data_IF_528900089759
#
_entry.id   IF_528900089759
#
_cell.length_a   1.000
_cell.length_b   1.000
_cell.length_c   1.000
_cell.angle_alpha   90.00
_cell.angle_beta   90.00
_cell.angle_gamma   90.00
#
_symmetry.space_group_name_H-M   'P 1'
#
loop_
_entity.id
_entity.type
_entity.pdbx_description
1 polymer ?
#
# COMPACT_ATOMS: atom_id res chain seq x y z
N UNK A 1 0.11 -2.29 -10.11
CA UNK A 1 1.04 -3.07 -9.50
C UNK A 1 2.17 -1.88 -9.89
N UNK A 2 3.07 -2.18 -9.45
CA UNK A 2 4.77 -1.49 -9.28
C UNK A 2 5.44 -2.07 -10.73
N UNK A 3 6.30 -0.69 -11.44
CA UNK A 3 7.33 -1.45 -12.29
C UNK A 3 8.37 -2.08 -11.83
N UNK A 4 9.67 -2.34 -12.57
CA UNK A 4 10.35 -3.35 -12.08
C UNK A 4 11.59 -2.14 -11.36
N UNK A 5 12.08 -1.50 -11.67
CA UNK A 5 12.48 -0.58 -10.71
C UNK A 5 12.54 0.13 -9.73
N UNK A 6 11.16 0.29 -9.62
CA UNK A 6 10.22 1.09 -8.76
C UNK A 6 10.17 0.12 -7.71
N UNK A 7 10.16 -1.33 -8.14
CA UNK A 7 9.78 -2.30 -6.80
C UNK A 7 10.93 -3.08 -6.57
N UNK A 8 12.16 -2.84 -7.28
CA UNK A 8 13.30 -3.11 -6.72
C UNK A 8 14.15 -2.52 -5.84
N UNK A 9 13.60 -1.03 -6.17
CA UNK A 9 14.22 0.33 -5.24
C UNK A 9 13.55 -0.25 -4.00
N UNK A 10 12.41 0.11 -3.77
CA UNK A 10 11.50 -0.09 -2.40
C UNK A 10 12.11 -1.56 -1.91
N UNK A 11 11.78 -2.67 -2.73
CA UNK A 11 12.00 -3.81 -1.87
C UNK A 11 13.42 -3.82 -1.64
N UNK A 12 14.37 -3.42 -1.70
CA UNK A 12 15.52 -3.53 -1.66
C UNK A 12 15.59 -2.58 0.00
N UNK A 13 14.87 -1.25 0.12
CA UNK A 13 14.97 -0.74 0.77
C UNK A 13 14.06 -0.98 2.48
N UNK A 14 12.91 -1.96 1.90
CA UNK A 14 12.10 -2.75 3.00
C UNK A 14 13.12 -3.90 3.17
N UNK A 15 14.05 -4.34 2.55
CA UNK A 15 14.56 -5.67 3.19
C UNK A 15 15.63 -4.73 4.25
N UNK A 16 16.55 -3.55 3.72
CA UNK A 16 17.49 -3.35 4.42
C UNK A 16 16.74 -2.90 5.94
N UNK A 17 15.72 -2.10 5.87
CA UNK A 17 15.02 -1.09 7.15
C UNK A 17 14.05 -2.52 7.94
N UNK A 18 14.49 -3.74 7.55
CA UNK A 18 13.28 -4.92 8.21
C UNK A 18 14.68 -5.40 8.76
N UNK A 19 15.61 -5.57 8.60
CA UNK A 19 16.90 -6.83 8.32
C UNK A 19 16.17 -8.08 7.84
N UNK A 20 15.32 -7.94 6.46
CA UNK A 20 14.92 -8.98 5.74
C UNK A 20 15.74 -9.81 5.14
N UNK A 21 16.28 -10.72 5.55
CA UNK A 21 17.54 -11.30 4.23
C UNK A 21 16.35 -12.43 3.51
N UNK A 22 16.55 -12.43 2.08
CA UNK A 22 15.51 -13.20 1.31
C UNK A 22 16.89 -14.60 1.34
N UNK A 23 16.33 -16.29 1.44
CA UNK A 23 17.38 -17.13 1.39
C UNK A 23 17.46 -17.06 -0.06
N UNK A 24 17.79 -17.86 -0.66
CA UNK A 24 18.13 -18.18 -2.46
C UNK A 24 17.15 -19.31 -2.45
N UNK A 25 17.31 -20.10 -1.64
CA UNK A 25 17.16 -21.35 -1.59
C UNK A 25 15.29 -21.37 -1.14
N UNK A 26 14.97 -20.26 -0.63
CA UNK A 26 13.90 -20.24 0.07
C UNK A 26 12.76 -19.37 -1.11
N UNK A 27 13.46 -18.95 -2.07
CA UNK A 27 12.84 -18.47 -3.13
C UNK A 27 13.11 -19.38 -4.68
N UNK A 28 13.49 -20.38 -4.62
CA UNK A 28 13.58 -21.52 -5.72
C UNK A 28 12.53 -22.23 -5.78
N UNK A 29 11.84 -22.75 -6.71
CA UNK A 29 11.09 -23.66 -6.96
C UNK A 29 11.59 -24.88 -8.19
N UNK A 30 11.93 -26.39 -7.97
CA UNK A 30 12.01 -27.38 -8.97
C UNK A 30 13.69 -26.44 -9.73
N UNK A 31 14.52 -25.96 -8.54
CA UNK A 31 15.83 -25.62 -9.23
C UNK A 31 15.37 -24.16 -9.95
N UNK A 32 14.62 -23.89 -9.66
CA UNK A 32 14.37 -22.41 -10.86
C UNK A 32 14.12 -21.23 -9.96
N UNK A 33 15.18 -19.99 -9.95
CA UNK A 33 14.78 -18.91 -9.15
C UNK A 33 13.16 -18.59 -9.45
N UNK A 34 12.58 -17.97 -8.42
CA UNK A 34 10.93 -17.27 -8.30
C UNK A 34 11.64 -16.07 -8.38
N UNK A 35 11.10 -15.13 -9.83
CA UNK A 35 10.79 -13.67 -9.48
C UNK A 35 9.75 -13.29 -8.93
N UNK A 36 10.26 -12.50 -7.59
CA UNK A 36 9.50 -11.72 -6.98
C UNK A 36 8.42 -10.85 -7.36
N UNK A 37 9.47 -9.59 -8.15
CA UNK A 37 8.92 -9.13 -8.92
C UNK A 37 7.32 -9.56 -9.56
N UNK A 38 7.53 -10.48 -10.30
CA UNK A 38 6.37 -11.39 -11.01
C UNK A 38 5.73 -11.33 -10.45
N UNK A 39 5.94 -12.38 -9.55
CA UNK A 39 4.70 -12.98 -8.36
C UNK A 39 3.88 -11.65 -7.80
N UNK A 40 4.30 -10.86 -7.10
CA UNK A 40 3.60 -9.39 -6.90
C UNK A 40 2.83 -8.66 -7.76
N UNK A 41 3.34 -8.66 -9.13
CA UNK A 41 2.86 -8.24 -9.87
C UNK A 41 1.65 -9.08 -10.50
N UNK A 42 1.66 -10.84 -10.96
CA UNK A 42 -0.02 -11.40 -11.06
C UNK A 42 -0.66 -11.11 -9.67
N UNK A 43 -0.55 -10.98 -8.24
CA UNK A 43 -0.96 -10.87 -6.85
C UNK A 43 -1.69 -9.59 -7.12
N UNK A 44 -1.23 -8.60 -7.26
CA UNK A 44 -1.68 -7.43 -7.24
C UNK A 44 -2.22 -7.17 -8.41
N UNK A 45 -1.95 -7.58 -9.87
CA UNK A 45 -2.92 -7.04 -10.70
C UNK A 45 -4.59 -8.65 -10.66
N UNK A 46 -4.38 -9.40 -9.94
CA UNK A 46 -5.30 -10.18 -9.08
C UNK A 46 -6.47 -9.61 -8.25
N UNK A 47 -6.34 -8.01 -8.14
CA UNK A 47 -6.57 -7.35 -6.72
C UNK A 47 -5.98 -7.70 -5.27
N UNK A 48 -4.91 -8.51 -5.50
CA UNK A 48 -4.22 -9.13 -4.08
C UNK A 48 -4.74 -10.32 -3.55
N UNK A 49 -3.66 -10.71 -2.54
CA UNK A 49 -3.64 -12.11 -1.93
C UNK A 49 -4.76 -12.89 -1.67
N UNK A 50 -5.99 -12.34 -0.89
CA UNK A 50 -6.82 -12.03 -0.53
C UNK A 50 -7.98 -12.75 -1.87
N UNK A 51 -8.08 -12.28 -2.78
CA UNK A 51 -8.52 -12.41 -4.42
C UNK A 51 -8.60 -13.47 -4.78
N UNK A 52 -7.06 -13.57 -4.26
CA UNK A 52 -6.29 -14.95 -5.05
C UNK A 52 -6.70 -15.97 -4.32
N UNK A 53 -6.36 -15.92 -3.08
CA UNK A 53 -6.61 -17.36 -1.98
C UNK A 53 -8.38 -17.60 -2.16
N UNK A 54 -9.07 -16.64 -2.33
CA UNK A 54 -10.98 -16.80 -2.83
C UNK A 54 -10.67 -17.21 -3.83
N UNK A 55 -10.36 -17.33 -4.56
CA UNK A 55 -10.42 -17.91 -6.17
C UNK A 55 -9.54 -18.91 -6.81
N UNK A 56 -8.93 -19.35 -5.84
CA UNK A 56 -7.71 -20.33 -5.95
C UNK A 56 -6.81 -20.28 -7.00
N UNK A 57 -6.22 -19.04 -7.44
CA UNK A 57 -5.65 -18.41 -8.27
C UNK A 57 -4.03 -19.08 -8.35
N UNK A 58 -3.56 -19.69 -7.53
CA UNK A 58 -2.23 -19.83 -6.90
C UNK A 58 -1.55 -20.83 -8.05
N UNK A 59 -2.55 -21.96 -8.40
CA UNK A 59 -2.26 -22.94 -9.37
C UNK A 59 -2.00 -21.95 -10.99
N UNK A 60 -2.67 -21.16 -10.91
CA UNK A 60 -3.09 -20.24 -12.47
C UNK A 60 -1.75 -19.50 -12.65
N UNK A 61 -1.41 -18.92 -11.77
CA UNK A 61 -0.16 -17.69 -11.03
C UNK A 61 1.12 -18.20 -10.98
N UNK A 62 1.16 -19.61 -10.48
CA UNK A 62 2.31 -20.30 -10.79
C UNK A 62 2.56 -20.77 -12.53
N UNK A 63 1.60 -21.23 -13.34
CA UNK A 63 1.85 -21.68 -14.54
C UNK A 63 2.26 -19.99 -14.95
N UNK A 64 1.87 -18.99 -15.32
CA UNK A 64 2.26 -17.79 -15.44
C UNK A 64 3.31 -17.27 -15.28
N UNK A 65 4.28 -17.57 -13.75
CA UNK A 65 5.27 -17.44 -13.94
C UNK A 65 6.09 -18.85 -14.82
N UNK A 66 5.52 -19.30 -15.24
CA UNK A 66 6.41 -20.69 -16.36
C UNK A 66 6.37 -21.57 -15.72
N UNK A 67 6.06 -22.38 -14.11
CA UNK A 67 5.83 -23.31 -13.24
C UNK A 67 4.69 -24.12 -14.06
N UNK A 68 4.56 -24.51 -15.35
CA UNK A 68 3.64 -24.79 -15.87
C UNK A 68 3.91 -26.69 -15.72
N UNK A 69 2.79 -26.92 -15.35
CA UNK A 69 2.46 -28.65 -14.81
C UNK A 69 1.42 -29.14 -15.56
N UNK A 70 0.42 -28.58 -15.94
CA UNK A 70 -0.96 -28.96 -16.94
C UNK A 70 -1.37 -27.64 -17.90
N UNK A 71 -0.79 -28.26 -19.07
CA UNK A 71 -1.18 -26.89 -19.91
C UNK A 71 -3.19 -26.83 -20.33
N UNK A 72 -2.87 -25.42 -20.48
CA UNK A 72 -4.09 -24.54 -20.14
C UNK A 72 -5.18 -25.64 -22.05
N UNK A 73 -6.31 -25.04 -21.73
CA UNK A 73 -7.30 -25.08 -23.05
C UNK A 73 -7.90 -24.02 -23.68
N UNK A 74 -8.90 -24.05 -24.26
CA UNK A 74 -9.53 -22.85 -24.71
C UNK A 74 -10.19 -22.78 -23.67
N UNK A 75 -11.41 -23.58 -22.73
CA UNK A 75 -11.37 -23.31 -21.57
C UNK A 75 -10.82 -22.67 -20.04
N UNK A 76 -9.64 -23.38 -20.31
CA UNK A 76 -9.23 -23.33 -18.62
C UNK A 76 -7.94 -22.66 -19.11
N UNK A 77 -7.45 -21.80 -18.06
CA UNK A 77 -5.62 -21.51 -18.36
C UNK A 77 -5.19 -22.47 -17.46
N UNK A 78 -3.91 -22.78 -17.93
CA UNK A 78 -2.47 -23.49 -17.82
C UNK A 78 -2.57 -23.17 -16.49
N UNK A 79 -2.00 -24.06 -15.58
CA UNK A 79 -2.19 -24.71 -13.93
C UNK A 79 -0.64 -24.88 -13.80
N UNK A 80 -0.10 -24.82 -12.57
CA UNK A 80 1.18 -25.30 -11.56
C UNK A 80 0.78 -26.62 -11.15
N UNK A 81 1.37 -26.88 -10.40
CA UNK A 81 1.11 -28.22 -9.48
C UNK A 81 0.67 -27.51 -7.81
N UNK A 82 0.05 -28.38 -7.28
CA UNK A 82 -0.28 -27.93 -6.44
C UNK A 82 1.10 -27.81 -5.36
N UNK A 83 1.92 -28.10 -5.40
CA UNK A 83 2.94 -28.38 -4.63
C UNK A 83 3.60 -26.80 -4.73
N UNK A 84 3.85 -26.50 -5.90
CA UNK A 84 4.16 -25.12 -6.37
C UNK A 84 3.04 -23.90 -6.03
N UNK A 85 1.63 -24.13 -6.30
CA UNK A 85 0.66 -23.25 -5.85
C UNK A 85 1.25 -22.97 -4.25
N UNK A 86 1.27 -23.63 -3.34
CA UNK A 86 1.66 -23.79 -2.15
C UNK A 86 2.95 -22.84 -1.76
N UNK A 87 4.06 -23.13 -2.18
CA UNK A 87 5.55 -22.58 -2.54
C UNK A 87 5.25 -21.03 -2.58
N UNK A 88 4.33 -20.90 -3.61
CA UNK A 88 4.43 -19.36 -4.22
C UNK A 88 3.77 -18.64 -2.61
N UNK A 89 2.11 -19.17 -2.77
CA UNK A 89 1.63 -18.75 -1.33
C UNK A 89 2.39 -18.28 -0.58
N UNK A 90 3.07 -19.18 -0.12
CA UNK A 90 3.99 -19.26 1.12
C UNK A 90 5.30 -18.34 0.92
N UNK A 91 5.65 -18.33 0.37
CA UNK A 91 6.93 -17.29 -0.60
C UNK A 91 6.14 -15.94 -0.63
N UNK A 92 5.25 -15.52 -0.97
CA UNK A 92 4.57 -14.17 -0.62
C UNK A 92 3.60 -13.80 0.24
N UNK A 93 3.77 -14.78 1.45
CA UNK A 93 3.39 -14.55 2.43
C UNK A 93 4.31 -14.20 3.36
N UNK A 94 5.50 -14.65 3.49
CA UNK A 94 6.94 -14.55 3.97
C UNK A 94 7.76 -12.80 3.32
N UNK A 95 7.66 -12.52 2.43
CA UNK A 95 8.39 -12.18 1.64
C UNK A 95 8.01 -10.56 1.02
N UNK A 96 6.63 -10.76 0.53
CA UNK A 96 5.75 -9.68 -0.14
C UNK A 96 4.76 -9.03 0.35
N UNK A 97 3.75 -10.00 1.51
CA UNK A 97 2.66 -9.44 2.21
C UNK A 97 2.82 -8.32 3.08
N UNK A 98 4.26 -8.03 3.80
CA UNK A 98 4.59 -7.35 4.51
C UNK A 98 4.90 -5.67 3.65
N UNK A 99 5.89 -6.08 2.60
CA UNK A 99 6.24 -5.36 1.81
C UNK A 99 5.12 -4.46 1.63
N UNK A 100 3.87 -4.91 0.93
CA UNK A 100 2.75 -4.57 0.25
C UNK A 100 2.03 -3.51 0.71
N UNK A 101 2.13 -4.13 2.26
CA UNK A 101 1.51 -3.26 3.84
C UNK A 101 2.08 -1.62 3.48
N UNK A 102 3.96 -1.88 4.47
CA UNK A 102 4.77 -0.87 4.12
C UNK A 102 4.71 -0.21 2.77
N UNK A 103 4.67 -0.80 1.39
CA UNK A 103 4.47 0.05 0.69
C UNK A 103 3.13 0.93 0.20
N UNK A 104 2.02 0.52 0.52
CA UNK A 104 0.95 1.29 0.75
C UNK A 104 0.85 2.07 1.43
N UNK A 105 1.35 1.94 2.86
CA UNK A 105 1.63 3.14 3.96
C UNK A 105 2.28 4.15 3.07
N UNK A 106 3.92 3.62 2.89
CA UNK A 106 4.51 5.11 2.13
C UNK A 106 4.27 5.78 1.34
N UNK A 107 3.01 5.19 0.04
CA UNK A 107 2.22 5.98 -0.53
C UNK A 107 0.90 6.69 -0.14
N UNK A 108 0.78 6.16 0.59
CA UNK A 108 -0.58 7.11 1.31
C UNK A 108 -0.26 8.36 2.08
N UNK A 109 1.16 8.20 3.10
CA UNK A 109 1.62 9.22 3.46
C UNK A 109 1.61 10.47 2.97
N UNK A 110 2.90 9.58 1.67
CA UNK A 110 3.15 11.24 0.55
C UNK A 110 1.89 11.58 -0.26
N UNK A 111 1.04 10.90 -0.14
CA UNK A 111 -0.34 11.94 -0.89
C UNK A 111 -0.45 12.31 -0.15
N UNK A 112 -0.99 12.45 1.42
CA UNK A 112 -1.42 12.79 2.75
C UNK A 112 -0.49 14.47 2.49
N UNK A 113 0.77 13.92 2.96
CA UNK A 113 2.43 15.05 2.55
C UNK A 113 1.81 16.23 1.08
N UNK A 114 2.09 15.32 0.25
CA UNK A 114 1.43 16.17 -1.16
C UNK A 114 0.28 17.17 -1.36
N UNK A 115 -1.13 16.35 -0.57
CA UNK A 115 -2.14 17.46 -0.36
C UNK A 115 -1.74 18.69 0.27
N UNK A 116 -1.50 17.91 1.84
CA UNK A 116 -0.47 19.54 2.75
C UNK A 116 0.24 20.51 1.55
N UNK A 117 1.13 19.91 0.68
CA UNK A 117 2.17 21.03 0.79
C UNK A 117 1.56 21.43 -1.04
N UNK A 118 0.74 21.29 -1.71
CA UNK A 118 -0.09 21.57 -3.01
C UNK A 118 -1.13 22.83 -2.50
N UNK A 119 -1.48 22.77 -0.94
CA UNK A 119 -2.21 23.81 -0.62
C UNK A 119 -1.23 25.39 -1.13
N UNK A 120 -1.77 26.17 -1.82
CA UNK A 120 -1.41 28.02 -2.05
C UNK A 120 -0.78 28.00 -0.72
N UNK A 121 0.20 29.11 -0.22
CA UNK A 121 1.02 29.71 0.62
C UNK A 121 0.23 30.38 1.31
N UNK A 122 -1.04 30.74 1.03
CA UNK A 122 -1.87 31.42 1.67
C UNK A 122 -2.71 30.70 2.36
N UNK A 123 -3.02 29.58 2.38
CA UNK A 123 -4.02 28.53 2.66
C UNK A 123 -3.14 27.77 3.75
N UNK A 124 -1.70 27.82 3.13
CA UNK A 124 -0.95 26.94 4.61
C UNK A 124 -0.59 28.24 6.31
N UNK A 125 -1.04 29.30 5.56
CA UNK A 125 -0.74 30.28 6.48
C UNK A 125 -2.18 30.06 7.60
N UNK A 126 -3.14 29.78 6.33
CA UNK A 126 -4.82 30.42 6.98
C UNK A 126 -5.07 28.97 7.79
N UNK A 127 -4.22 28.12 7.53
CA UNK A 127 -4.74 26.47 8.11
C UNK A 127 -3.85 26.33 9.28
N UNK A 128 -2.55 27.48 9.34
CA UNK A 128 -1.92 27.21 10.69
C UNK A 128 -1.96 28.43 11.34
N UNK A 129 -2.99 29.38 11.28
CA UNK A 129 -3.55 30.19 12.50
C UNK A 129 -4.67 29.77 12.83
N UNK A 130 -5.52 29.01 11.96
CA UNK A 130 -6.91 28.51 12.12
C UNK A 130 -6.35 26.61 13.33
N UNK A 131 -5.23 26.48 13.29
CA UNK A 131 -5.30 25.51 13.89
C UNK A 131 -5.24 24.89 15.07
N UNK A 132 -4.98 25.77 16.32
CA UNK A 132 -5.94 25.92 17.86
C UNK A 132 -7.40 26.12 18.14
N UNK A 133 -8.16 26.61 16.79
CA UNK A 133 -9.14 26.56 16.91
C UNK A 133 -10.21 25.00 16.68
N UNK A 134 -9.27 24.07 16.04
CA UNK A 134 -9.84 22.99 15.73
C UNK A 134 -9.96 21.57 17.24
N UNK A 135 -9.74 22.51 18.16
CA UNK A 135 -9.94 21.88 19.32
C UNK A 135 -11.03 21.52 19.95
N UNK A 136 -12.21 23.33 19.47
CA UNK A 136 -12.78 23.66 19.90
C UNK A 136 -14.52 23.37 18.86
N UNK A 137 -15.56 22.50 19.88
CA UNK A 137 -17.05 22.53 18.76
C UNK A 137 -17.61 23.60 18.36
N UNK A 138 -18.10 23.34 17.14
CA UNK A 138 -19.08 24.51 16.30
C UNK A 138 -19.66 25.11 17.08
N UNK A 139 -20.41 24.34 18.51
CA UNK A 139 -21.04 25.15 19.20
C UNK A 139 -20.71 26.24 20.53
N UNK A 140 -19.19 26.04 20.69
CA UNK A 140 -18.22 26.53 21.50
C UNK A 140 -17.56 28.05 20.88
N UNK A 141 -17.29 27.37 19.28
CA UNK A 141 -16.75 28.23 18.66
C UNK A 141 -17.51 29.26 18.46
N UNK A 142 -19.19 29.67 18.15
CA UNK A 142 -20.82 30.14 18.21
C UNK A 142 -20.68 31.15 19.54
N UNK A 143 -20.45 30.17 20.44
CA UNK A 143 -20.81 31.08 22.03
C UNK A 143 -19.45 32.46 22.07
N UNK A 144 -18.24 32.07 21.73
CA UNK A 144 -17.27 32.57 21.38
C UNK A 144 -17.53 34.11 20.42
N UNK A 145 -18.43 33.90 20.02
CA UNK A 145 -18.50 35.08 19.12
C UNK A 145 -17.40 35.26 17.47
N UNK A 146 -17.00 33.64 17.40
CA UNK A 146 -16.88 33.84 15.88
C UNK A 146 -17.68 33.43 14.84
N UNK A 147 -17.15 34.38 13.53
CA UNK A 147 -18.07 34.55 12.28
C UNK A 147 -17.92 33.31 11.79
N UNK A 148 -18.85 33.09 11.65
CA UNK A 148 -19.87 31.53 10.60
C UNK A 148 -18.67 31.37 9.91
N UNK A 149 -18.33 32.44 8.56
CA UNK A 149 -17.30 31.78 7.90
C UNK A 149 -15.88 30.73 8.53
N UNK A 150 -15.85 31.28 9.67
CA UNK A 150 -14.26 30.60 9.85
C UNK A 150 -14.84 29.50 10.65
N UNK A 151 -16.09 28.85 11.09
CA UNK A 151 -17.01 28.07 12.00
C UNK A 151 -16.87 27.28 10.60
N UNK A 152 -17.38 27.13 9.80
CA UNK A 152 -17.96 26.31 8.51
C UNK A 152 -16.03 25.94 7.94
N UNK A 153 -14.76 27.41 7.62
CA UNK A 153 -14.04 26.76 7.37
C UNK A 153 -13.28 25.83 8.15
N UNK A 154 -13.25 25.90 9.87
CA UNK A 154 -12.60 25.18 10.76
C UNK A 154 -13.52 23.63 10.69
N UNK A 155 -14.96 23.68 10.87
CA UNK A 155 -15.73 22.12 10.55
C UNK A 155 -15.24 21.53 9.39
N UNK A 156 -15.10 22.26 8.03
CA UNK A 156 -14.71 21.47 6.55
C UNK A 156 -13.30 20.81 6.95
N UNK A 157 -12.59 21.67 7.62
CA UNK A 157 -10.93 21.40 7.40
C UNK A 157 -10.52 20.35 8.68
N UNK A 158 -11.63 20.50 9.79
CA UNK A 158 -11.32 19.98 11.02
C UNK A 158 -10.43 18.82 11.41
N UNK A 159 -10.13 17.91 10.64
CA UNK A 159 -9.25 16.25 10.30
C UNK A 159 -7.87 17.23 9.84
N UNK A 160 -7.85 18.01 9.06
CA UNK A 160 -6.44 18.77 8.73
C UNK A 160 -5.81 19.38 10.11
N UNK A 161 -6.69 20.83 10.38
CA UNK A 161 -6.50 21.70 11.55
C UNK A 161 -5.22 20.87 12.52
N UNK A 162 -6.31 19.57 13.10
CA UNK A 162 -6.04 18.48 14.45
C UNK A 162 -4.73 17.95 13.89
N UNK A 163 -4.11 17.84 12.78
CA UNK A 163 -2.71 17.61 12.97
C UNK A 163 -1.79 17.90 12.58
N UNK A 164 -1.90 19.46 12.01
CA UNK A 164 -1.05 20.85 12.28
C UNK A 164 -1.01 21.41 13.67
N UNK A 165 -2.26 20.70 14.54
CA UNK A 165 -1.80 20.98 15.47
C UNK A 165 -1.21 20.16 16.96
N UNK A 166 -1.41 19.06 16.33
CA UNK A 166 -0.55 18.09 16.95
C UNK A 166 1.14 18.41 16.28
N UNK A 167 1.18 18.15 15.46
CA UNK A 167 2.69 18.75 14.60
C UNK A 167 3.65 19.54 15.64
N UNK A 168 2.63 21.06 15.90
CA UNK A 168 3.58 21.89 16.84
C UNK A 168 3.79 21.94 18.61
N UNK A 169 3.56 20.55 18.73
CA UNK A 169 3.41 20.26 20.25
C UNK A 169 4.56 19.58 20.46
#
# INVERSE_FOLDING_TARGET
PLDKGRFDAAFKSFCQKRQLRVEPRATTIDGRQVDLHQLHREIIQEGGMNIVDQKDMWAVIGARLGFNHFPGSEAEPARSGPVVAQQLQHMYKLYLLMFDSWYASQVMEKKIQAHQAGLPPNLQLQIQSMAPLSQFSVAELRAEGRDERVIAFVEQNRAMLQRTAAEER
#
